data_IF_527676796388
#
_entry.id   IF_527676796388
#
_cell.length_a   1.000
_cell.length_b   1.000
_cell.length_c   1.000
_cell.angle_alpha   90.00
_cell.angle_beta   90.00
_cell.angle_gamma   90.00
#
_symmetry.space_group_name_H-M   'P 1'
#
loop_
_entity.id
_entity.type
_entity.pdbx_description
1 polymer ?
#
# COMPACT_ATOMS: atom_id res chain seq x y z
N UNK A 1 -8.53 -7.20 10.89
CA UNK A 1 -9.56 -6.62 11.44
C UNK A 1 -10.89 -6.52 10.90
N UNK A 2 -11.27 -5.16 10.53
CA UNK A 2 -12.49 -4.76 9.98
C UNK A 2 -12.46 -5.11 8.48
N UNK A 3 -11.40 -5.09 7.96
CA UNK A 3 -11.34 -4.89 6.53
C UNK A 3 -11.07 -6.38 5.87
N UNK A 4 -10.79 -7.29 6.73
CA UNK A 4 -10.96 -8.71 5.84
C UNK A 4 -12.27 -9.18 5.61
N UNK A 5 -13.13 -9.28 6.55
CA UNK A 5 -14.63 -9.91 5.80
C UNK A 5 -14.95 -8.72 4.63
N UNK A 6 -14.79 -7.16 4.40
CA UNK A 6 -15.20 -6.32 3.59
C UNK A 6 -14.23 -7.56 2.01
N UNK A 7 -13.01 -7.24 2.28
CA UNK A 7 -12.24 -8.02 0.59
C UNK A 7 -12.40 -9.07 0.64
N UNK A 8 -13.30 -10.14 1.75
CA UNK A 8 -13.83 -11.55 0.79
C UNK A 8 -15.27 -11.55 0.78
N UNK A 9 -15.76 -10.44 0.44
CA UNK A 9 -17.04 -10.05 0.21
C UNK A 9 -17.08 -9.78 -1.36
N UNK A 10 -16.12 -8.50 -1.33
CA UNK A 10 -16.26 -8.39 -2.45
C UNK A 10 -15.60 -9.44 -3.63
N UNK A 11 -14.92 -10.17 -3.32
CA UNK A 11 -13.82 -11.27 -3.86
C UNK A 11 -14.79 -12.17 -4.52
N UNK A 12 -15.66 -12.64 -3.63
CA UNK A 12 -16.61 -13.44 -3.24
C UNK A 12 -17.73 -13.20 -4.95
N UNK A 13 -18.19 -11.82 -4.90
CA UNK A 13 -19.03 -11.12 -5.62
C UNK A 13 -18.68 -11.28 -7.06
N UNK A 14 -17.19 -10.77 -6.95
CA UNK A 14 -16.97 -10.32 -8.79
C UNK A 14 -16.10 -11.72 -9.12
N UNK A 15 -15.97 -13.13 -8.58
CA UNK A 15 -16.09 -14.01 -8.68
C UNK A 15 -17.26 -14.53 -9.71
N UNK A 16 -18.59 -14.40 -8.80
CA UNK A 16 -19.81 -14.03 -9.41
C UNK A 16 -19.76 -13.57 -10.91
N UNK A 17 -19.53 -12.59 -10.70
CA UNK A 17 -19.71 -11.71 -12.07
C UNK A 17 -18.93 -12.33 -13.00
N UNK A 18 -17.41 -12.97 -12.94
CA UNK A 18 -16.69 -13.68 -13.93
C UNK A 18 -17.05 -15.00 -13.87
N UNK A 19 -17.90 -16.13 -13.19
CA UNK A 19 -18.06 -17.26 -13.28
C UNK A 19 -19.70 -17.26 -14.21
N UNK A 20 -20.57 -16.29 -13.87
CA UNK A 20 -21.91 -16.91 -13.67
C UNK A 20 -22.30 -15.42 -14.50
N UNK A 21 -21.67 -14.21 -15.32
CA UNK A 21 -21.99 -13.18 -15.62
C UNK A 21 -23.07 -11.88 -14.78
N UNK A 22 -22.88 -12.50 -13.34
CA UNK A 22 -23.77 -11.74 -12.51
C UNK A 22 -23.39 -10.82 -12.41
N UNK A 23 -23.93 -9.35 -12.66
CA UNK A 23 -23.51 -7.97 -13.32
C UNK A 23 -24.13 -7.47 -11.81
N UNK A 24 -25.16 -8.07 -10.91
CA UNK A 24 -25.67 -7.03 -9.59
C UNK A 24 -24.65 -7.83 -8.79
N UNK A 25 -23.84 -8.83 -9.09
CA UNK A 25 -22.40 -8.71 -7.90
C UNK A 25 -21.45 -8.18 -8.18
N UNK A 26 -21.11 -8.29 -9.59
CA UNK A 26 -20.00 -7.10 -9.99
C UNK A 26 -20.55 -5.47 -9.56
N UNK A 27 -21.58 -5.37 -9.90
CA UNK A 27 -22.17 -4.06 -9.29
C UNK A 27 -21.95 -3.37 -8.05
N UNK A 28 -22.24 -4.69 -7.00
CA UNK A 28 -22.30 -4.81 -5.97
C UNK A 28 -21.05 -4.34 -4.93
N UNK A 29 -20.07 -5.15 -5.18
CA UNK A 29 -18.67 -5.05 -4.96
C UNK A 29 -18.21 -4.04 -5.47
N UNK A 30 -18.38 -3.31 -6.71
CA UNK A 30 -17.68 -2.10 -7.18
C UNK A 30 -18.04 -0.75 -6.25
N UNK A 31 -19.13 -0.89 -5.96
CA UNK A 31 -19.95 0.17 -4.61
C UNK A 31 -19.63 -0.43 -3.25
N UNK A 32 -19.33 -1.63 -2.96
CA UNK A 32 -18.06 -1.66 -1.96
C UNK A 32 -17.20 -1.35 -1.70
N UNK A 33 -16.51 -1.50 -2.63
CA UNK A 33 -15.07 -1.21 -2.80
C UNK A 33 -14.72 0.73 -2.72
N UNK A 34 -16.01 1.15 -3.80
CA UNK A 34 -15.79 2.53 -3.65
C UNK A 34 -16.59 3.08 -1.94
N UNK A 35 -17.05 2.52 -1.44
CA UNK A 35 -16.90 2.99 0.17
C UNK A 35 -15.55 2.91 0.55
N UNK A 36 -14.91 1.93 0.47
CA UNK A 36 -13.47 1.95 1.40
C UNK A 36 -12.57 3.11 0.42
N UNK A 37 -12.66 3.22 -0.64
CA UNK A 37 -11.67 4.24 -1.57
C UNK A 37 -11.43 5.96 -0.88
N UNK A 38 -12.52 6.12 -0.06
CA UNK A 38 -12.32 7.48 0.80
C UNK A 38 -11.07 7.28 1.72
N UNK A 39 -11.38 6.10 2.61
CA UNK A 39 -10.33 5.78 3.65
C UNK A 39 -9.30 6.45 4.13
N UNK A 40 -8.59 5.33 2.39
CA UNK A 40 -7.26 5.80 2.60
C UNK A 40 -6.82 6.06 0.48
N UNK A 41 -5.72 6.60 0.25
CA UNK A 41 -5.16 6.84 -0.88
C UNK A 41 -5.28 5.41 -1.88
N UNK A 42 -4.42 4.27 -1.10
CA UNK A 42 -3.91 3.09 -1.68
C UNK A 42 -5.19 2.42 -1.88
N UNK A 43 -6.23 2.33 -1.01
CA UNK A 43 -7.53 1.99 -1.49
C UNK A 43 -8.48 2.21 -2.26
N UNK A 44 -8.09 3.75 -3.01
CA UNK A 44 -8.73 4.58 -4.00
C UNK A 44 -8.01 4.10 -5.48
N UNK A 45 -6.27 3.59 -5.13
CA UNK A 45 -5.93 3.35 -6.51
C UNK A 45 -6.50 1.98 -6.58
N UNK A 46 -6.29 1.10 -5.69
CA UNK A 46 -7.37 -0.33 -6.01
C UNK A 46 -8.60 -0.17 -6.86
N UNK A 47 -9.02 0.68 -6.07
CA UNK A 47 -10.64 0.97 -6.54
C UNK A 47 -10.17 1.42 -8.27
N UNK A 48 -9.82 2.26 -8.34
CA UNK A 48 -9.66 2.68 -10.01
C UNK A 48 -8.71 1.48 -10.90
N UNK A 49 -8.29 0.43 -10.69
CA UNK A 49 -7.90 -0.40 -10.98
C UNK A 49 -8.85 -1.22 -11.52
N UNK A 50 -9.85 -1.25 -10.33
CA UNK A 50 -10.89 -2.53 -10.20
C UNK A 50 -11.83 -1.81 -11.41
N UNK A 51 -12.13 -0.74 -11.22
CA UNK A 51 -13.20 0.22 -11.72
C UNK A 51 -12.86 0.18 -13.37
N UNK A 52 -11.68 0.33 -13.79
CA UNK A 52 -10.89 0.20 -14.74
C UNK A 52 -11.65 -0.82 -15.65
N UNK A 53 -11.30 -2.19 -15.26
CA UNK A 53 -11.42 -3.60 -15.61
C UNK A 53 -13.25 -4.03 -15.06
N UNK A 54 -13.33 -3.64 -14.52
CA UNK A 54 -15.13 -3.62 -14.32
C UNK A 54 -15.67 -2.80 -15.90
N UNK A 55 -14.99 -2.14 -15.95
CA UNK A 55 -16.09 -0.90 -17.16
C UNK A 55 -15.29 -1.96 -18.57
N UNK A 56 -14.39 -2.56 -18.17
CA UNK A 56 -13.93 -3.46 -20.03
C UNK A 56 -14.73 -4.62 -20.05
N UNK A 57 -15.22 -4.96 -18.82
CA UNK A 57 -16.01 -6.08 -19.07
C UNK A 57 -17.34 -5.73 -19.41
N UNK A 58 -17.74 -4.85 -19.08
CA UNK A 58 -19.08 -4.75 -19.31
C UNK A 58 -19.52 -3.89 -20.92
N UNK A 59 -17.82 -3.40 -21.48
CA UNK A 59 -18.36 -2.61 -22.76
C UNK A 59 -17.95 -4.07 -24.04
N UNK A 60 -16.97 -4.72 -23.67
CA UNK A 60 -16.39 -5.64 -24.15
C UNK A 60 -16.90 -7.14 -24.56
N UNK A 61 -17.66 -7.53 -22.95
CA UNK A 61 -17.66 -9.11 -23.02
C UNK A 61 -16.58 -9.80 -22.25
N UNK A 62 -15.37 -9.30 -21.85
CA UNK A 62 -14.44 -9.80 -21.92
C UNK A 62 -14.06 -10.28 -20.54
N UNK A 63 -14.19 -11.77 -20.28
CA UNK A 63 -14.11 -12.10 -18.54
C UNK A 63 -13.91 -13.40 -18.92
N UNK A 64 -13.07 -13.63 -17.30
CA UNK A 64 -12.37 -15.17 -17.15
C UNK A 64 -11.00 -14.95 -17.96
N UNK A 65 -10.46 -13.71 -17.87
CA UNK A 65 -9.22 -13.45 -18.65
C UNK A 65 -7.99 -13.47 -17.06
N UNK A 66 -6.72 -14.18 -17.82
CA UNK A 66 -6.29 -14.28 -17.01
C UNK A 66 -5.80 -13.48 -16.25
N UNK A 67 -5.98 -11.79 -16.79
CA UNK A 67 -6.15 -10.69 -15.41
C UNK A 67 -7.27 -10.89 -14.24
N UNK A 68 -8.46 -11.59 -15.08
CA UNK A 68 -9.04 -11.54 -13.79
C UNK A 68 -8.85 -12.48 -12.36
N UNK A 69 -8.11 -13.45 -13.16
CA UNK A 69 -8.16 -14.76 -12.14
C UNK A 69 -6.90 -14.11 -10.90
N UNK A 70 -5.91 -13.61 -11.45
CA UNK A 70 -4.88 -12.84 -10.85
C UNK A 70 -5.39 -11.72 -9.82
N UNK A 71 -6.09 -10.69 -10.64
CA UNK A 71 -6.87 -9.80 -9.42
C UNK A 71 -7.79 -10.44 -8.48
N UNK A 72 -8.57 -11.41 -8.60
CA UNK A 72 -9.14 -12.11 -8.24
C UNK A 72 -8.58 -13.14 -6.79
N UNK A 73 -7.28 -13.32 -7.12
CA UNK A 73 -5.71 -13.70 -6.19
C UNK A 73 -5.89 -12.69 -5.82
N UNK A 74 -4.84 -11.98 -5.87
CA UNK A 74 -4.25 -10.62 -5.13
C UNK A 74 -5.55 -9.80 -4.40
N UNK A 75 -7.14 -10.46 -4.31
CA UNK A 75 -7.97 -9.33 -3.68
C UNK A 75 -8.01 -10.68 -2.45
N UNK A 76 -8.01 -12.02 -2.74
CA UNK A 76 -8.26 -12.90 -1.68
C UNK A 76 -7.10 -13.05 -0.57
N UNK A 77 -5.41 -13.13 -1.21
CA UNK A 77 -4.70 -12.95 -0.57
C UNK A 77 -4.41 -11.44 -0.01
N UNK A 78 -5.08 -10.42 -0.07
CA UNK A 78 -4.76 -9.34 0.69
C UNK A 78 -4.73 -9.05 1.90
N UNK A 79 -5.68 -9.74 2.79
CA UNK A 79 -6.05 -9.77 4.00
C UNK A 79 -4.68 -9.96 5.03
N UNK A 80 -4.17 -11.42 4.12
CA UNK A 80 -3.07 -11.78 5.16
C UNK A 80 -1.95 -11.40 4.23
N UNK A 81 -1.50 -11.24 3.45
CA UNK A 81 -0.47 -10.21 2.81
C UNK A 81 -0.34 -8.80 3.74
N UNK A 82 -1.93 -8.17 3.62
CA UNK A 82 -1.85 -6.73 4.57
C UNK A 82 -1.45 -7.05 6.35
N UNK A 83 -1.55 -8.44 6.81
CA UNK A 83 -0.73 -8.46 7.77
C UNK A 83 0.41 -8.99 8.16
N UNK A 84 0.64 -9.52 7.43
CA UNK A 84 2.09 -9.84 6.92
C UNK A 84 3.36 -8.55 7.28
N UNK A 85 2.64 -8.03 5.60
CA UNK A 85 3.15 -6.50 5.56
C UNK A 85 3.19 -5.34 6.29
N UNK A 86 2.16 -5.29 7.16
CA UNK A 86 2.07 -4.59 8.43
C UNK A 86 3.24 -4.91 9.58
N UNK A 87 3.57 -6.20 9.53
CA UNK A 87 4.40 -6.23 10.68
C UNK A 87 5.97 -6.16 10.25
N UNK A 88 5.97 -6.38 9.40
CA UNK A 88 7.20 -5.67 8.24
C UNK A 88 7.50 -4.19 8.23
N UNK A 89 6.29 -3.40 8.02
CA UNK A 89 6.30 -2.18 8.12
C UNK A 89 6.34 -1.69 9.48
N UNK A 90 6.07 -1.93 10.47
CA UNK A 90 6.05 -1.68 12.04
C UNK A 90 7.45 -2.05 12.48
N UNK A 91 7.81 -2.84 11.80
CA UNK A 91 9.84 -3.56 12.24
C UNK A 91 10.81 -2.64 11.69
N UNK A 92 9.91 -1.98 10.08
CA UNK A 92 11.01 -0.93 9.62
C UNK A 92 11.16 0.65 10.62
N UNK A 93 9.50 0.79 10.82
CA UNK A 93 9.74 1.97 11.48
C UNK A 93 10.65 1.94 12.95
N UNK A 94 10.22 0.82 13.51
CA UNK A 94 11.08 0.20 14.39
C UNK A 94 13.05 0.59 14.55
N UNK A 95 13.71 0.00 13.44
CA UNK A 95 14.83 -0.15 13.14
C UNK A 95 15.11 0.79 12.40
N UNK A 96 14.15 1.32 11.43
CA UNK A 96 15.18 2.36 10.55
C UNK A 96 14.56 4.21 10.81
N UNK A 97 13.46 3.92 11.16
CA UNK A 97 12.59 5.56 10.97
C UNK A 97 12.68 6.27 12.72
N UNK A 98 12.21 5.21 13.33
CA UNK A 98 12.00 5.64 14.68
C UNK A 98 13.24 6.20 15.35
N UNK A 99 13.34 7.81 15.55
CA UNK A 99 13.97 8.23 15.97
C UNK A 99 14.73 7.92 17.69
N UNK A 100 13.92 7.77 18.47
CA UNK A 100 14.12 6.89 19.60
C UNK A 100 14.57 5.45 19.73
N UNK A 101 14.19 4.80 18.72
CA UNK A 101 14.99 3.53 18.54
C UNK A 101 15.86 2.87 17.75
N UNK A 102 16.05 3.34 16.38
CA UNK A 102 16.68 3.79 15.45
C UNK A 102 18.02 4.58 15.17
N UNK A 103 17.42 6.10 16.12
CA UNK A 103 18.28 6.95 15.47
C UNK A 103 18.51 7.93 14.89
N UNK A 104 18.96 8.98 14.84
CA UNK A 104 18.18 9.86 13.76
C UNK A 104 19.01 10.05 12.08
N UNK A 105 19.87 8.86 11.37
CA UNK A 105 20.08 8.90 10.24
C UNK A 105 19.50 7.78 9.88
N UNK A 106 18.17 7.38 9.07
CA UNK A 106 17.33 6.59 8.13
C UNK A 106 18.34 6.01 7.45
N UNK A 107 19.51 6.43 6.69
CA UNK A 107 19.96 6.17 5.36
C UNK A 107 20.66 5.00 6.48
N UNK A 108 21.78 5.79 6.72
CA UNK A 108 22.78 4.74 7.64
C UNK A 108 21.97 3.60 8.48
N UNK A 109 20.82 3.87 8.52
CA UNK A 109 20.00 2.46 9.89
C UNK A 109 19.74 1.40 8.72
N UNK A 110 19.09 1.96 7.66
CA UNK A 110 18.57 1.42 6.64
C UNK A 110 19.69 0.17 5.79
N UNK A 111 20.85 0.83 5.94
CA UNK A 111 22.54 0.06 5.12
C UNK A 111 22.91 -1.10 6.48
N UNK A 112 22.84 -0.97 7.67
CA UNK A 112 22.64 -1.60 8.75
C UNK A 112 21.99 -2.33 8.82
N UNK A 113 21.05 -2.72 8.71
CA UNK A 113 19.69 -3.35 8.38
C UNK A 113 19.79 -4.10 7.35
N UNK A 114 20.21 -3.96 6.35
CA UNK A 114 20.10 -4.47 5.09
C UNK A 114 21.11 -5.36 4.89
N UNK A 115 22.24 -5.30 5.68
CA UNK A 115 23.92 -5.33 5.48
C UNK A 115 23.69 -7.05 6.71
N UNK A 116 22.56 -6.86 6.99
CA UNK A 116 22.93 -7.60 8.39
C UNK A 116 21.67 -8.47 7.97
N UNK A 117 20.68 -8.38 7.36
CA UNK A 117 19.95 -9.16 6.59
C UNK A 117 20.03 -10.55 6.30
N UNK A 118 20.11 -12.04 6.71
CA UNK A 118 20.18 -12.93 6.60
C UNK A 118 19.07 -13.68 5.52
N UNK A 119 18.99 -14.13 4.38
CA UNK A 119 18.41 -14.62 3.72
C UNK A 119 17.46 -15.79 4.32
N UNK A 120 17.65 -16.35 5.53
CA UNK A 120 17.23 -16.88 6.24
C UNK A 120 16.36 -15.77 6.98
N UNK A 121 16.16 -14.72 7.61
CA UNK A 121 14.87 -14.15 8.14
C UNK A 121 14.31 -13.20 7.84
N UNK A 122 13.40 -14.00 6.97
CA UNK A 122 12.02 -13.24 6.33
C UNK A 122 10.97 -11.92 6.57
N UNK A 123 11.66 -11.81 8.18
CA UNK A 123 11.17 -10.79 8.74
C UNK A 123 11.40 -9.26 8.78
N UNK A 124 12.69 -8.86 7.73
CA UNK A 124 12.76 -8.08 7.13
C UNK A 124 12.08 -7.48 5.85
N UNK A 125 12.01 -6.05 6.07
CA UNK A 125 11.54 -5.37 5.24
C UNK A 125 12.25 -5.45 3.93
N UNK A 126 11.92 -5.71 2.73
CA UNK A 126 12.62 -5.70 1.80
C UNK A 126 11.90 -4.94 0.43
N UNK A 127 12.71 -3.72 0.42
CA UNK A 127 12.11 -3.13 -1.28
C UNK A 127 12.27 -4.11 -2.15
N UNK A 128 10.68 -3.78 -3.20
CA UNK A 128 10.31 -4.23 -4.52
C UNK A 128 10.74 -3.66 -5.36
N UNK A 129 11.55 -4.20 -6.45
CA UNK A 129 11.74 -3.17 -7.83
C UNK A 129 10.52 -2.44 -7.98
N UNK A 130 10.40 -1.15 -8.72
CA UNK A 130 9.08 -0.73 -8.79
C UNK A 130 9.85 0.04 -10.74
N UNK A 131 8.79 -0.55 -11.34
CA UNK A 131 9.14 0.03 -13.05
C UNK A 131 8.73 1.67 -13.09
N UNK A 132 9.92 2.37 -13.09
CA UNK A 132 9.75 3.87 -13.42
C UNK A 132 10.11 3.66 -14.86
N UNK A 133 9.45 4.81 -15.13
CA UNK A 133 9.45 5.56 -16.66
C UNK A 133 9.96 6.84 -17.09
N UNK A 134 10.07 7.40 -17.89
CA UNK A 134 10.38 8.85 -18.00
C UNK A 134 9.37 9.57 -19.56
N UNK A 135 8.48 10.40 -18.81
CA UNK A 135 6.79 10.44 -19.81
C UNK A 135 7.11 12.00 -19.91
N UNK A 136 6.24 12.38 -20.54
CA UNK A 136 5.56 13.79 -21.20
C UNK A 136 4.83 14.11 -19.86
N UNK A 137 4.25 14.68 -19.14
CA UNK A 137 3.12 14.83 -18.41
C UNK A 137 2.72 16.23 -18.26
N UNK A 138 3.51 17.51 -19.14
CA UNK A 138 2.88 18.58 -19.42
C UNK A 138 3.62 18.94 -20.99
N UNK A 139 3.15 19.87 -21.81
CA UNK A 139 4.55 20.19 -22.97
C UNK A 139 5.53 20.54 -22.70
N UNK A 140 6.66 20.08 -23.19
CA UNK A 140 8.31 20.44 -22.56
C UNK A 140 8.35 19.62 -21.80
N UNK A 141 7.74 18.99 -20.86
CA UNK A 141 7.97 18.78 -19.35
C UNK A 141 8.18 17.17 -19.60
N UNK A 142 9.17 16.84 -18.91
CA UNK A 142 8.98 14.85 -18.98
C UNK A 142 9.07 14.84 -17.52
N UNK A 143 8.52 13.95 -16.67
CA UNK A 143 9.03 13.47 -15.49
C UNK A 143 9.04 12.08 -15.05
N UNK A 144 9.87 11.72 -13.98
CA UNK A 144 9.67 10.20 -13.39
C UNK A 144 8.60 9.56 -13.07
N UNK A 145 7.17 8.62 -13.79
CA UNK A 145 6.14 8.07 -13.64
C UNK A 145 6.51 6.57 -13.33
N UNK A 146 6.04 6.37 -12.18
CA UNK A 146 6.23 5.15 -11.31
C UNK A 146 4.89 4.11 -11.45
N UNK A 147 5.30 3.01 -12.13
CA UNK A 147 3.46 2.00 -12.90
C UNK A 147 3.79 1.12 -11.02
N UNK A 148 2.75 1.29 -10.55
CA UNK A 148 2.07 0.41 -9.34
C UNK A 148 1.47 -0.81 -10.19
N UNK A 149 1.76 -1.78 -9.65
CA UNK A 149 0.88 -3.14 -10.10
C UNK A 149 0.33 -3.53 -8.94
N UNK A 150 0.89 -2.98 -7.66
CA UNK A 150 0.04 -2.97 -6.57
C UNK A 150 0.03 -1.93 -5.17
N UNK A 151 -0.85 -2.48 -4.46
CA UNK A 151 -1.20 -1.39 -3.12
C UNK A 151 -0.05 -1.40 -2.37
N UNK A 152 0.89 -2.22 -2.34
CA UNK A 152 2.18 -2.70 -1.59
C UNK A 152 3.48 -1.92 -1.93
N UNK A 153 3.57 -1.56 -3.29
CA UNK A 153 4.37 -1.56 -4.28
C UNK A 153 4.76 0.20 -3.72
N UNK A 154 3.33 1.26 -3.73
CA UNK A 154 2.82 2.62 -3.40
C UNK A 154 3.54 2.66 -1.77
N UNK A 155 3.23 2.17 -0.84
CA UNK A 155 3.85 1.87 0.76
C UNK A 155 5.36 1.82 0.56
N UNK A 156 6.09 0.39 -0.29
CA UNK A 156 7.39 0.34 -0.59
C UNK A 156 7.60 1.92 -1.26
N UNK A 157 7.34 2.37 -2.34
CA UNK A 157 7.96 3.86 -2.56
C UNK A 157 7.90 4.91 -1.67
N UNK A 158 6.74 4.78 -0.83
CA UNK A 158 6.72 5.78 0.52
C UNK A 158 7.83 5.78 1.60
N UNK A 159 7.89 4.36 2.10
CA UNK A 159 9.35 4.28 3.16
C UNK A 159 10.80 4.09 2.11
N UNK A 160 10.50 3.99 1.25
CA UNK A 160 11.71 4.32 0.36
C UNK A 160 12.37 5.96 0.77
N UNK A 161 10.75 6.91 -0.13
CA UNK A 161 11.37 8.13 0.09
C UNK A 161 11.20 8.82 1.01
N UNK A 162 11.05 8.34 2.15
CA UNK A 162 11.41 8.42 3.84
C UNK A 162 12.51 8.22 4.09
N UNK A 163 13.39 7.14 3.77
CA UNK A 163 14.92 6.52 3.97
C UNK A 163 15.46 7.96 2.95
N UNK A 164 15.34 8.20 1.84
CA UNK A 164 15.63 9.07 1.26
C UNK A 164 16.21 10.29 1.36
N UNK A 165 14.72 10.82 1.82
CA UNK A 165 14.38 12.36 2.62
C UNK A 165 15.41 12.19 3.89
N UNK A 166 15.47 11.81 4.70
CA UNK A 166 16.19 11.73 5.83
C UNK A 166 14.92 11.85 6.84
N UNK A 167 13.57 11.20 6.21
CA UNK A 167 12.61 11.62 7.54
C UNK A 167 12.37 10.60 8.69
N UNK A 168 12.23 11.14 9.62
CA UNK A 168 12.00 10.22 11.15
C UNK A 168 11.49 10.36 11.21
N UNK A 169 10.98 9.34 12.27
CA UNK A 169 9.45 9.49 13.08
C UNK A 169 9.79 9.35 14.49
N UNK A 170 8.54 9.77 15.24
CA UNK A 170 8.18 9.65 16.54
C UNK A 170 7.07 8.66 17.17
N UNK A 171 7.20 7.87 18.02
CA UNK A 171 5.97 7.42 18.62
C UNK A 171 5.45 8.61 19.25
N UNK A 172 4.07 9.29 19.25
CA UNK A 172 3.46 10.20 20.17
C UNK A 172 3.19 9.44 21.47
N UNK A 173 3.65 9.99 22.75
CA UNK A 173 3.35 9.78 23.61
C UNK A 173 1.62 9.49 24.46
N UNK A 174 1.15 10.75 23.56
CA UNK A 174 -0.48 10.97 23.68
C UNK A 174 -0.97 9.41 23.51
N UNK A 175 -0.88 9.65 22.09
CA UNK A 175 -1.81 8.61 21.36
C UNK A 175 -1.32 7.18 20.77
N UNK A 176 0.28 6.99 20.62
CA UNK A 176 0.91 5.88 20.50
C UNK A 176 1.43 5.42 19.08
N UNK A 177 0.65 6.34 18.09
CA UNK A 177 0.59 6.57 16.73
C UNK A 177 2.22 7.35 16.07
N UNK A 178 2.59 6.43 15.18
CA UNK A 178 3.75 7.82 14.68
C UNK A 178 3.68 8.98 14.30
N UNK A 179 4.54 9.97 14.17
CA UNK A 179 4.47 11.37 13.55
C UNK A 179 5.52 11.44 12.60
N UNK A 180 5.96 12.34 11.95
CA UNK A 180 6.70 12.50 11.16
C UNK A 180 7.60 14.12 12.17
N UNK A 181 9.19 13.98 12.21
CA UNK A 181 10.00 14.91 12.63
C UNK A 181 10.62 15.88 11.85
N UNK A 182 9.27 16.71 11.31
CA UNK A 182 9.47 17.70 9.99
C UNK A 182 9.73 19.13 11.10
N UNK A 183 9.64 19.69 12.33
CA UNK A 183 10.09 20.48 12.82
C UNK A 183 11.04 20.09 14.16
N UNK A 184 10.64 20.46 15.44
CA UNK A 184 11.52 20.23 16.53
C UNK A 184 11.88 18.73 16.57
N UNK A 185 13.22 18.37 16.89
CA UNK A 185 13.57 17.34 17.04
C UNK A 185 13.02 16.75 17.99
N UNK A 186 12.76 17.32 19.35
CA UNK A 186 12.30 17.10 20.71
C UNK A 186 11.16 16.68 20.86
N UNK A 187 10.11 17.31 19.47
CA UNK A 187 9.09 17.31 20.02
C UNK A 187 8.32 15.75 20.45
N UNK A 188 7.62 15.31 21.24
CA UNK A 188 7.20 13.69 22.11
C UNK A 188 5.75 13.56 21.55
N UNK A 189 5.04 14.80 21.04
CA UNK A 189 3.59 14.58 20.77
C UNK A 189 2.57 15.12 19.26
N UNK A 190 2.43 14.43 18.88
CA UNK A 190 1.43 15.07 17.35
C UNK A 190 0.92 15.79 17.57
N UNK A 191 0.54 17.12 16.59
CA UNK A 191 -0.44 17.86 16.10
C UNK A 191 -1.81 17.03 16.18
N UNK A 192 -2.06 15.99 16.13
CA UNK A 192 -3.53 15.49 16.07
C UNK A 192 -4.30 15.77 17.43
N UNK A 193 -5.86 16.34 17.00
CA UNK A 193 -6.56 16.45 18.01
C UNK A 193 -6.99 15.19 18.71
N UNK A 194 -6.60 15.07 19.76
CA UNK A 194 -7.33 13.75 20.97
C UNK A 194 -8.66 13.62 21.04
N UNK A 195 -9.18 12.63 20.69
CA UNK A 195 -10.38 12.07 20.46
C UNK A 195 -11.31 12.09 21.75
#
# INVERSE_FOLDING_TARGET
GELTPILQRIADRWSRLIAEDDREAGTDAMVELGQLKSRHIYLELLYVRWYDRFSRIGIYGDRGSAEDEQMLAELRDLPEQLLLYQKQVQRFFDLVLDVDSAGRDPQQQAAKNYLHDSPRDPGLFRFRPIPLSFEPVEPGRCSPVLYSASILDMIDYSLRSCVERGITVRRCKNCGRYFPQTGRVSAEYCERPVP
#
